data_IF_543905215638
#
_entry.id   IF_543905215638
#
_cell.length_a   1.000
_cell.length_b   1.000
_cell.length_c   1.000
_cell.angle_alpha   90.00
_cell.angle_beta   90.00
_cell.angle_gamma   90.00
#
_symmetry.space_group_name_H-M   'P 1'
#
loop_
_entity.id
_entity.type
_entity.pdbx_description
1 polymer ?
#
# COMPACT_ATOMS: atom_id res chain seq x y z
N UNK A 1 -2.63 -37.81 -7.36
CA UNK A 1 -1.35 -36.69 -7.55
C UNK A 1 -1.85 -35.97 -6.37
N UNK A 2 -1.18 -35.02 -5.42
CA UNK A 2 -1.62 -34.03 -4.90
C UNK A 2 -1.41 -32.68 -5.45
N UNK A 3 -2.10 -31.76 -5.53
CA UNK A 3 -1.69 -30.71 -6.31
C UNK A 3 -1.11 -29.73 -5.47
N UNK A 4 0.64 -29.20 -5.90
CA UNK A 4 1.21 -28.54 -4.78
C UNK A 4 0.35 -27.07 -4.40
N UNK A 5 0.87 -26.99 -3.21
CA UNK A 5 0.37 -25.91 -2.49
C UNK A 5 0.55 -24.75 -3.15
N UNK A 6 -0.37 -23.85 -3.18
CA UNK A 6 0.27 -22.65 -3.65
C UNK A 6 1.31 -21.93 -3.34
N UNK A 7 1.58 -22.04 -1.68
CA UNK A 7 2.45 -21.49 -1.14
C UNK A 7 3.80 -22.12 -1.93
N UNK A 8 4.31 -23.71 -1.69
CA UNK A 8 5.00 -24.43 -2.15
C UNK A 8 5.37 -23.77 -4.05
N UNK A 9 4.52 -23.75 -4.50
CA UNK A 9 4.41 -23.36 -6.23
C UNK A 9 5.46 -21.77 -6.27
N UNK A 10 4.81 -20.77 -5.45
CA UNK A 10 5.79 -19.41 -4.86
C UNK A 10 6.68 -19.85 -4.26
N UNK A 11 6.97 -20.30 -3.42
CA UNK A 11 8.50 -20.73 -2.47
C UNK A 11 9.63 -21.00 -4.15
N UNK A 12 9.05 -21.94 -4.62
CA UNK A 12 9.85 -22.55 -5.81
C UNK A 12 10.01 -21.46 -6.76
N UNK A 13 9.04 -20.60 -7.65
CA UNK A 13 9.03 -19.62 -8.29
C UNK A 13 10.40 -18.49 -7.63
N UNK A 14 10.43 -18.32 -6.35
CA UNK A 14 10.96 -17.25 -5.98
C UNK A 14 12.12 -17.81 -6.08
N UNK A 15 12.54 -18.90 -5.25
CA UNK A 15 13.77 -19.53 -5.20
C UNK A 15 14.54 -19.63 -6.04
N UNK A 16 14.11 -19.97 -7.69
CA UNK A 16 14.54 -20.29 -8.68
C UNK A 16 15.06 -18.88 -9.81
N UNK A 17 14.34 -17.99 -9.48
CA UNK A 17 14.28 -16.92 -9.63
C UNK A 17 15.93 -16.11 -9.74
N UNK A 18 16.36 -16.06 -10.89
CA UNK A 18 17.80 -15.02 -10.72
C UNK A 18 17.46 -13.33 -10.68
N UNK A 19 16.58 -12.67 -10.80
CA UNK A 19 16.20 -10.98 -10.77
C UNK A 19 15.04 -11.40 -10.20
N UNK A 20 14.76 -11.10 -9.29
CA UNK A 20 13.34 -10.80 -8.52
C UNK A 20 13.26 -8.61 -8.18
N UNK A 21 11.83 -8.56 -8.80
CA UNK A 21 11.13 -6.98 -8.63
C UNK A 21 10.16 -7.61 -7.45
N UNK A 22 9.73 -6.56 -6.36
CA UNK A 22 8.48 -7.04 -5.62
C UNK A 22 7.94 -5.30 -5.58
N UNK A 23 6.89 -5.28 -6.06
CA UNK A 23 5.96 -4.40 -6.36
C UNK A 23 5.10 -3.86 -5.05
N UNK A 24 5.34 -3.03 -3.53
CA UNK A 24 4.53 -3.04 -2.59
C UNK A 24 3.80 -1.96 -2.71
N UNK A 25 2.47 -1.76 -2.01
CA UNK A 25 1.61 -0.42 -2.00
C UNK A 25 1.45 -0.59 -0.10
N UNK A 26 1.55 0.78 0.32
CA UNK A 26 0.93 1.46 1.77
C UNK A 26 0.40 -0.10 2.51
N UNK A 27 -0.15 -1.41 2.01
CA UNK A 27 -0.70 -2.23 2.98
C UNK A 27 0.80 -2.83 3.35
N UNK A 28 1.95 -3.06 3.06
CA UNK A 28 2.80 -3.62 3.69
C UNK A 28 3.34 -2.93 5.09
N UNK A 29 2.85 -1.68 5.34
CA UNK A 29 3.82 -0.73 6.17
C UNK A 29 2.40 -0.42 7.49
N UNK A 30 1.32 -1.22 6.91
CA UNK A 30 0.20 -1.51 8.40
C UNK A 30 0.41 -1.85 9.75
N UNK A 31 1.17 -3.06 9.22
CA UNK A 31 1.80 -3.91 10.20
C UNK A 31 2.86 -2.88 11.67
N UNK A 32 3.56 -2.04 10.77
CA UNK A 32 4.42 -0.77 11.34
C UNK A 32 3.40 -0.21 11.87
N UNK A 33 2.27 -0.47 11.99
CA UNK A 33 1.43 1.15 12.58
C UNK A 33 1.34 2.28 11.93
N UNK A 34 1.80 2.25 10.54
CA UNK A 34 1.76 3.50 9.11
C UNK A 34 0.12 3.35 8.56
N UNK A 35 -0.90 4.15 9.29
CA UNK A 35 -2.23 3.97 8.55
C UNK A 35 -1.97 3.49 6.93
N UNK A 36 -2.75 3.48 6.39
CA UNK A 36 -2.96 3.09 4.87
C UNK A 36 -4.04 4.23 4.30
N UNK A 37 -4.10 4.48 3.09
CA UNK A 37 -4.83 5.48 2.49
C UNK A 37 -6.05 4.77 2.38
N UNK A 38 -6.51 3.08 1.94
CA UNK A 38 -7.41 3.34 1.25
C UNK A 38 -8.52 2.33 2.19
N UNK A 39 -8.22 1.63 3.15
CA UNK A 39 -8.93 1.13 3.59
C UNK A 39 -10.53 0.84 4.45
N UNK A 40 -11.28 0.95 4.41
CA UNK A 40 -12.54 0.97 4.40
C UNK A 40 -13.41 1.24 6.12
N UNK A 41 -12.64 1.09 6.85
CA UNK A 41 -12.64 1.43 8.40
C UNK A 41 -11.53 2.48 9.12
N UNK A 42 -10.41 2.21 8.55
CA UNK A 42 -9.62 2.74 9.43
C UNK A 42 -8.63 3.62 8.46
N UNK A 43 -8.58 3.73 6.91
CA UNK A 43 -8.02 3.97 5.89
C UNK A 43 -8.17 6.20 6.16
N UNK A 44 -6.85 6.64 6.04
CA UNK A 44 -6.99 8.12 5.81
C UNK A 44 -7.92 9.02 5.03
N UNK A 45 -8.46 7.84 3.63
CA UNK A 45 -9.73 8.55 2.40
C UNK A 45 -11.11 8.29 3.43
N UNK A 46 -11.11 7.31 4.05
CA UNK A 46 -12.67 7.11 5.46
C UNK A 46 -12.67 8.30 6.18
N UNK A 47 -11.46 8.98 6.52
CA UNK A 47 -11.05 10.39 7.38
C UNK A 47 -11.34 11.49 6.77
N UNK A 48 -10.66 11.30 6.00
CA UNK A 48 -10.33 12.81 4.95
C UNK A 48 -10.66 12.75 3.34
N UNK A 49 -11.22 13.87 2.97
CA UNK A 49 -11.65 14.19 1.46
C UNK A 49 -9.63 13.89 0.82
N UNK A 50 -9.68 13.12 -0.32
CA UNK A 50 -8.52 12.88 -0.56
C UNK A 50 -7.93 13.96 -1.46
N UNK A 51 -9.34 14.62 -2.27
CA UNK A 51 -9.34 15.99 -3.29
C UNK A 51 -8.46 16.99 -2.43
N UNK A 52 -8.92 17.32 -1.18
CA UNK A 52 -8.18 18.43 -0.37
C UNK A 52 -6.89 17.88 -0.15
N UNK A 53 -6.21 16.84 -0.10
CA UNK A 53 -4.94 16.51 0.67
C UNK A 53 -3.86 15.98 -0.62
N UNK A 54 -4.43 14.83 -1.42
CA UNK A 54 -3.39 14.38 -1.92
C UNK A 54 -3.18 15.18 -3.91
N UNK A 55 -3.13 16.59 -3.59
CA UNK A 55 -3.41 17.19 -5.03
C UNK A 55 -2.37 18.10 -4.81
N UNK A 56 -1.29 18.47 -6.03
CA UNK A 56 -0.76 19.74 -5.94
C UNK A 56 -1.33 20.93 -6.22
N UNK A 57 -2.52 20.87 -6.57
CA UNK A 57 -3.54 21.84 -6.33
C UNK A 57 -4.35 22.16 -4.89
N UNK A 58 -4.48 21.51 -3.73
CA UNK A 58 -4.74 21.20 -2.71
C UNK A 58 -3.93 22.15 -1.60
N UNK A 59 -1.98 21.15 -2.39
CA UNK A 59 -1.10 21.78 -1.41
C UNK A 59 -1.08 23.09 -1.93
N UNK A 60 -0.96 23.72 -2.86
CA UNK A 60 -0.84 25.41 -3.35
C UNK A 60 -1.61 26.03 -2.93
N UNK A 61 -2.96 25.74 -2.92
CA UNK A 61 -4.24 26.08 -1.64
C UNK A 61 -4.24 26.33 -0.55
N UNK A 62 -3.99 25.45 0.06
CA UNK A 62 -3.18 25.16 2.06
C UNK A 62 -2.84 24.16 2.33
N UNK A 63 -1.51 24.53 2.21
CA UNK A 63 -0.11 24.14 2.34
C UNK A 63 0.11 23.22 3.44
N UNK A 64 -0.57 24.18 4.64
CA UNK A 64 -0.45 23.26 5.91
C UNK A 64 -1.46 22.57 6.56
N UNK A 65 -2.73 22.36 5.67
CA UNK A 65 -3.78 21.47 5.90
C UNK A 65 -3.01 19.88 5.57
N UNK A 66 -2.37 20.25 4.36
CA UNK A 66 -1.51 19.07 3.67
C UNK A 66 -0.30 18.17 4.39
N UNK A 67 0.31 19.22 4.94
CA UNK A 67 1.57 19.26 5.60
C UNK A 67 1.46 18.39 7.16
N UNK A 68 0.45 19.38 7.71
CA UNK A 68 -0.09 18.93 9.08
C UNK A 68 -0.60 17.41 9.40
#
# INVERSE_FOLDING_TARGET
>A
MTTPNLIQKAAALIRDSQNITVLTGAGVSRESGIPTFRDALDGLWARFNPQELATASAFMANPKLVWD
#
